data_IF_203627627182
#
_entry.id   IF_203627627182
#
_cell.length_a   1.000
_cell.length_b   1.000
_cell.length_c   1.000
_cell.angle_alpha   90.00
_cell.angle_beta   90.00
_cell.angle_gamma   90.00
#
_symmetry.space_group_name_H-M   'P 1'
#
loop_
_entity.id
_entity.type
_entity.pdbx_description
1 polymer ?
#
# COMPACT_ATOMS: atom_id res chain seq x y z
N UNK A 1 17.10 14.98 -10.08
CA UNK A 1 17.19 13.72 -10.89
C UNK A 1 15.59 13.05 -11.44
N UNK A 2 15.88 12.46 -12.30
CA UNK A 2 14.19 11.84 -13.37
C UNK A 2 13.47 10.71 -12.53
N UNK A 3 12.94 10.67 -12.00
CA UNK A 3 12.28 9.46 -11.35
C UNK A 3 12.54 7.57 -12.39
N UNK A 4 13.31 7.12 -11.99
CA UNK A 4 13.56 5.69 -13.17
C UNK A 4 12.39 4.53 -13.16
N UNK A 5 11.79 4.25 -11.97
CA UNK A 5 10.78 3.04 -11.54
C UNK A 5 9.41 3.93 -11.56
N UNK A 6 9.23 4.61 -10.26
CA UNK A 6 8.10 5.90 -9.99
C UNK A 6 7.54 6.62 -11.33
N UNK A 7 6.38 5.92 -12.37
CA UNK A 7 5.71 6.67 -12.80
C UNK A 7 4.53 7.80 -12.41
N UNK A 8 3.39 8.14 -12.82
CA UNK A 8 2.42 9.43 -12.34
C UNK A 8 1.68 8.67 -11.17
N UNK A 9 1.70 7.06 -11.74
CA UNK A 9 0.51 6.12 -10.44
C UNK A 9 1.38 4.92 -10.14
N UNK A 10 2.89 5.04 -9.56
CA UNK A 10 3.77 4.00 -9.30
C UNK A 10 4.39 3.49 -9.87
N UNK A 11 4.90 2.43 -9.28
CA UNK A 11 5.58 1.53 -10.45
C UNK A 11 4.71 -0.09 -10.94
N UNK A 12 4.88 0.27 -12.16
CA UNK A 12 3.98 -0.73 -13.30
C UNK A 12 4.54 -1.30 -14.31
N UNK A 13 4.20 -2.88 -14.17
CA UNK A 13 4.42 -3.57 -15.45
C UNK A 13 3.69 -5.00 -15.13
N UNK A 14 4.14 -5.91 -16.45
CA UNK A 14 4.49 -7.48 -16.48
C UNK A 14 4.38 -8.00 -15.44
N UNK A 15 3.91 -8.99 -14.47
CA UNK A 15 4.28 -10.08 -13.35
C UNK A 15 5.35 -10.79 -14.07
N UNK A 16 6.33 -11.05 -13.09
CA UNK A 16 7.36 -11.72 -13.77
C UNK A 16 8.68 -11.01 -14.07
N UNK A 17 8.30 -9.93 -15.08
CA UNK A 17 9.38 -9.26 -15.85
C UNK A 17 9.53 -7.83 -14.59
N UNK A 18 10.73 -7.40 -14.58
CA UNK A 18 11.37 -6.30 -14.53
C UNK A 18 10.60 -5.08 -14.89
N UNK A 19 10.17 -4.55 -13.34
CA UNK A 19 10.43 -4.41 -12.38
C UNK A 19 9.65 -5.01 -11.31
N UNK A 20 8.31 -5.61 -12.16
CA UNK A 20 7.52 -6.47 -10.95
C UNK A 20 7.61 -7.60 -10.72
N UNK A 21 8.65 -8.16 -9.98
CA UNK A 21 8.92 -9.26 -9.50
C UNK A 21 9.19 -9.34 -8.57
N UNK A 22 9.64 -10.67 -7.29
CA UNK A 22 9.44 -10.72 -6.13
C UNK A 22 10.88 -9.98 -5.29
N UNK A 23 11.61 -10.19 -5.81
CA UNK A 23 12.73 -9.67 -5.39
C UNK A 23 12.93 -8.23 -5.30
N UNK A 24 12.43 -7.32 -6.74
CA UNK A 24 12.01 -6.42 -6.92
C UNK A 24 11.57 -5.36 -5.80
N UNK A 25 10.32 -6.04 -5.72
CA UNK A 25 9.15 -5.83 -4.53
C UNK A 25 9.90 -5.86 -3.54
N UNK A 26 10.46 -6.97 -2.87
CA UNK A 26 11.25 -7.05 -1.51
C UNK A 26 12.22 -5.60 -1.15
N UNK A 27 12.70 -5.18 -2.37
CA UNK A 27 13.83 -4.23 -2.01
C UNK A 27 13.08 -3.31 -1.90
N UNK A 28 12.13 -2.71 -2.72
CA UNK A 28 11.13 -1.70 -3.07
C UNK A 28 10.28 -1.52 -1.59
N UNK A 29 9.90 -2.64 -0.79
CA UNK A 29 9.14 -2.49 0.68
C UNK A 29 10.45 -2.40 1.30
N UNK A 30 11.40 -2.78 1.57
CA UNK A 30 12.55 -2.51 2.11
C UNK A 30 13.08 -0.83 2.14
N UNK A 31 13.36 -0.38 0.79
CA UNK A 31 13.99 0.44 0.73
C UNK A 31 12.46 1.96 1.39
N UNK A 32 11.22 1.60 0.93
CA UNK A 32 10.24 2.71 1.35
C UNK A 32 10.12 2.99 2.96
N UNK A 33 10.42 1.51 3.54
CA UNK A 33 10.62 1.23 4.86
C UNK A 33 11.82 2.14 5.86
N UNK A 34 12.68 2.38 5.43
CA UNK A 34 13.96 2.52 5.37
C UNK A 34 14.17 4.24 5.51
N UNK A 35 13.17 4.69 4.23
CA UNK A 35 13.17 6.27 4.24
C UNK A 35 11.56 6.97 5.07
N UNK A 36 10.85 5.84 5.34
CA UNK A 36 10.13 5.93 6.42
C UNK A 36 10.26 6.30 7.67
N UNK A 37 10.95 5.18 8.09
CA UNK A 37 11.26 5.16 9.39
C UNK A 37 12.69 6.69 9.57
N UNK A 38 12.94 6.92 8.47
CA UNK A 38 13.93 8.09 8.67
C UNK A 38 12.94 9.66 8.91
N UNK A 39 12.17 9.62 8.41
CA UNK A 39 11.25 10.72 8.40
C UNK A 39 10.14 10.94 9.83
N UNK A 40 10.05 10.16 10.70
CA UNK A 40 9.39 9.84 11.45
C UNK A 40 10.25 9.80 13.08
N UNK A 41 9.31 10.41 13.90
CA UNK A 41 9.86 10.34 15.17
C UNK A 41 8.68 9.41 15.95
N UNK A 42 9.07 8.07 16.56
CA UNK A 42 8.00 7.42 17.05
C UNK A 42 8.01 7.61 18.21
N UNK A 43 6.79 7.71 19.36
CA UNK A 43 7.00 7.51 20.93
C UNK A 43 7.94 6.56 21.31
N UNK A 44 8.67 6.15 22.20
CA UNK A 44 8.84 5.12 22.67
C UNK A 44 8.33 3.20 22.75
N UNK A 45 8.89 2.65 22.46
CA UNK A 45 8.25 1.57 22.50
C UNK A 45 6.88 0.96 21.16
N UNK A 46 6.64 2.10 20.38
CA UNK A 46 6.03 2.23 19.26
C UNK A 46 6.64 1.98 17.80
N UNK A 47 6.25 1.55 16.60
CA UNK A 47 6.63 1.07 15.70
C UNK A 47 6.40 2.31 14.50
N UNK A 48 6.79 2.42 13.12
CA UNK A 48 6.26 2.90 12.66
C UNK A 48 5.43 1.71 11.61
N UNK A 49 4.30 1.98 10.99
CA UNK A 49 3.41 1.07 10.53
C UNK A 49 2.86 1.16 9.02
N UNK A 50 3.00 0.39 8.10
CA UNK A 50 2.13 0.99 6.61
C UNK A 50 0.69 0.40 7.27
N UNK A 51 -0.17 0.35 5.90
CA UNK A 51 -1.39 0.22 5.17
C UNK A 51 -1.26 -0.79 4.22
N UNK A 52 -1.71 -2.32 3.69
CA UNK A 52 -1.45 -3.18 2.49
C UNK A 52 -2.57 -3.19 2.36
N UNK A 53 -3.25 -2.75 0.65
CA UNK A 53 -4.63 -3.42 0.09
C UNK A 53 -4.16 -3.61 -1.44
N UNK A 54 -5.00 -4.96 -1.71
CA UNK A 54 -4.50 -4.70 -3.48
C UNK A 54 -6.20 -5.00 -3.69
N UNK A 55 -6.17 -5.21 -5.15
CA UNK A 55 -6.98 -5.83 -5.78
C UNK A 55 -7.26 -7.30 -5.93
N UNK A 56 -8.20 -7.84 -6.24
CA UNK A 56 -8.46 -9.27 -7.00
C UNK A 56 -7.45 -9.82 -7.69
N UNK A 57 -6.23 -9.71 -8.30
CA UNK A 57 -5.00 -9.93 -9.31
C UNK A 57 -5.04 -10.97 -8.11
N UNK A 58 -4.64 -12.15 -9.20
CA UNK A 58 -3.70 -13.34 -8.02
C UNK A 58 -2.55 -13.16 -7.54
N UNK A 59 -1.51 -12.50 -8.71
CA UNK A 59 -0.17 -11.53 -8.73
C UNK A 59 -0.01 -10.87 -6.92
N UNK A 60 -1.35 -10.05 -6.64
CA UNK A 60 -1.62 -9.67 -5.69
C UNK A 60 -0.77 -10.57 -4.50
N UNK A 61 -0.95 -11.13 -4.24
CA UNK A 61 -0.53 -12.59 -3.14
C UNK A 61 0.65 -12.67 -2.75
N UNK A 62 1.28 -12.96 -4.34
CA UNK A 62 2.71 -12.77 -4.10
C UNK A 62 3.57 -11.33 -3.97
N UNK A 63 3.09 -10.32 -4.49
CA UNK A 63 3.72 -9.14 -4.23
C UNK A 63 3.29 -8.20 -2.99
N UNK A 64 2.58 -9.04 -2.26
CA UNK A 64 1.90 -8.70 -1.17
C UNK A 64 3.12 -8.99 0.20
N UNK A 65 3.05 -10.40 0.03
CA UNK A 65 4.31 -10.85 0.78
C UNK A 65 5.65 -10.42 0.73
N UNK A 66 5.89 -9.72 -0.84
CA UNK A 66 7.54 -9.85 -1.09
C UNK A 66 7.36 -7.94 -0.41
N UNK A 67 6.32 -6.92 0.00
CA UNK A 67 6.96 -5.94 0.63
C UNK A 67 6.64 -6.21 1.99
N UNK A 68 5.76 -7.60 2.30
CA UNK A 68 5.55 -7.50 3.42
C UNK A 68 7.23 -7.81 4.01
N UNK A 69 7.93 -8.69 3.60
CA UNK A 69 8.76 -8.96 3.88
C UNK A 69 10.04 -7.73 4.11
N UNK A 70 10.05 -7.24 3.12
CA UNK A 70 10.98 -5.85 3.03
C UNK A 70 10.40 -4.65 3.75
N UNK A 71 9.59 -4.41 4.17
CA UNK A 71 8.86 -3.94 5.39
C UNK A 71 9.58 -4.11 6.83
N UNK A 72 8.90 -5.53 6.86
CA UNK A 72 9.50 -6.18 8.33
C UNK A 72 11.27 -6.32 8.36
N UNK A 73 11.88 -6.49 7.42
CA UNK A 73 13.24 -6.35 7.52
C UNK A 73 14.04 -4.40 7.96
N UNK A 74 12.90 -3.91 7.40
CA UNK A 74 13.07 -2.36 7.70
C UNK A 74 12.67 -2.09 9.05
N UNK A 75 12.37 -2.58 9.96
CA UNK A 75 11.35 -2.94 11.16
C UNK A 75 10.33 -1.93 11.08
N UNK A 76 9.70 -1.83 10.71
CA UNK A 76 8.26 -1.63 10.05
C UNK A 76 6.92 -2.48 10.16
N UNK A 77 6.26 -1.96 11.22
CA UNK A 77 4.84 -2.92 11.32
C UNK A 77 3.72 -3.02 9.94
N UNK A 78 3.18 -4.02 9.22
CA UNK A 78 2.74 -4.29 8.57
C UNK A 78 1.33 -4.78 8.70
N UNK A 79 0.21 -3.87 8.23
CA UNK A 79 -1.28 -4.02 8.28
C UNK A 79 -2.26 -4.51 6.91
N UNK A 80 -2.37 -5.77 6.58
CA UNK A 80 -2.87 -6.26 5.90
C UNK A 80 -4.18 -6.39 5.67
N UNK A 81 -4.76 -5.27 4.60
CA UNK A 81 -6.17 -5.44 4.69
C UNK A 81 -6.75 -6.10 3.51
N UNK A 82 -5.94 -7.09 2.64
CA UNK A 82 -7.04 -7.49 1.65
C UNK A 82 -7.50 -6.76 0.36
N UNK A 83 -8.27 -7.56 -0.23
CA UNK A 83 -8.91 -7.07 -1.10
C UNK A 83 -9.63 -5.63 -1.39
N UNK A 84 -9.26 -4.76 -1.55
CA UNK A 84 -10.04 -3.64 -1.10
C UNK A 84 -10.05 -2.52 -2.46
N UNK A 85 -10.79 -1.56 -2.79
CA UNK A 85 -10.79 -0.27 -3.60
C UNK A 85 -9.41 0.67 -3.24
N UNK A 86 -8.46 1.27 -4.58
CA UNK A 86 -7.95 1.33 -4.37
C UNK A 86 -8.08 3.42 -3.12
N UNK A 87 -9.12 3.87 -3.11
CA UNK A 87 -9.70 4.93 -2.16
C UNK A 87 -10.16 4.34 -0.48
N UNK A 88 -10.27 3.04 -0.75
CA UNK A 88 -10.26 2.35 0.91
C UNK A 88 -8.94 2.25 1.62
N UNK A 89 -7.93 2.01 0.75
CA UNK A 89 -6.51 2.30 1.27
C UNK A 89 -5.84 3.38 1.36
N UNK A 90 -6.06 4.61 0.59
CA UNK A 90 -5.83 6.12 1.45
C UNK A 90 -6.74 6.89 2.32
N UNK A 91 -8.43 6.45 2.70
CA UNK A 91 -8.72 6.73 3.41
C UNK A 91 -8.43 5.60 5.05
N UNK A 92 -8.23 4.33 5.08
CA UNK A 92 -7.28 3.87 6.20
C UNK A 92 -6.12 4.41 6.41
N UNK A 93 -5.49 4.35 5.71
CA UNK A 93 -3.83 5.13 6.05
C UNK A 93 -4.21 6.34 6.71
N UNK A 94 -5.15 6.76 6.30
CA UNK A 94 -5.03 8.44 7.41
C UNK A 94 -6.19 8.09 8.30
N UNK A 95 -7.01 7.60 8.44
CA UNK A 95 -8.18 6.80 9.27
C UNK A 95 -7.00 6.00 10.87
N UNK A 96 -6.35 5.88 9.97
CA UNK A 96 -5.64 4.42 11.67
C UNK A 96 -4.11 5.11 11.92
N UNK A 97 -4.05 6.53 11.30
CA UNK A 97 -2.58 7.07 11.53
C UNK A 97 -1.56 6.21 11.03
N UNK A 98 -1.70 5.69 9.77
CA UNK A 98 -0.52 4.63 9.32
C UNK A 98 0.37 5.60 8.55
N UNK A 99 2.07 5.17 8.45
CA UNK A 99 2.67 6.38 8.18
C UNK A 99 2.42 6.26 6.23
N UNK A 100 2.22 4.89 5.72
CA UNK A 100 1.97 4.86 4.36
C UNK A 100 0.54 4.09 4.29
N UNK A 101 -0.09 4.66 3.00
CA UNK A 101 -0.51 3.36 2.61
C UNK A 101 0.32 2.48 1.06
N UNK A 102 -0.10 1.27 1.01
CA UNK A 102 0.86 1.03 -0.33
C UNK A 102 -0.92 -0.21 -0.77
N UNK A 103 -1.34 0.00 -2.14
CA UNK A 103 -1.87 -0.51 -3.08
C UNK A 103 -1.32 -1.22 -4.13
N UNK A 104 -2.03 -2.31 -4.03
CA UNK A 104 -1.07 -3.21 -5.16
C UNK A 104 -2.20 -3.42 -6.52
N UNK A 105 -2.31 -2.83 -6.96
CA UNK A 105 -3.10 -3.11 -8.37
C UNK A 105 -2.74 -1.92 -9.31
N UNK A 106 -2.96 -2.95 -11.02
CA UNK A 106 -3.02 -2.31 -11.76
C UNK A 106 -4.03 -1.22 -12.71
N UNK A 107 -4.77 -0.90 -11.90
CA UNK A 107 -6.19 -0.43 -12.22
C UNK A 107 -7.22 -1.14 -13.16
N UNK A 108 -7.03 -0.74 -14.63
CA UNK A 108 -7.98 -1.30 -15.65
C UNK A 108 -7.07 -2.24 -16.48
N UNK A 109 -5.67 -2.35 -16.06
CA UNK A 109 -4.86 -3.07 -17.03
C UNK A 109 -5.13 -5.15 -17.06
N UNK A 110 -4.92 -5.09 -18.22
CA UNK A 110 -4.89 -6.57 -18.82
C UNK A 110 -4.76 -7.45 -16.85
N UNK A 111 -5.10 -9.04 -16.73
CA UNK A 111 -4.90 -9.50 -15.73
C UNK A 111 -3.30 -9.63 -15.46
N UNK A 112 -2.57 -9.65 -16.62
CA UNK A 112 -0.64 -9.94 -16.54
C UNK A 112 -0.39 -8.89 -15.90
N UNK A 113 -0.64 -7.48 -16.07
CA UNK A 113 0.18 -6.67 -15.53
C UNK A 113 -0.38 -6.51 -13.81
N UNK A 114 1.01 -5.71 -12.92
CA UNK A 114 0.22 -5.06 -11.96
C UNK A 114 1.22 -3.82 -11.54
N UNK A 115 0.76 -3.24 -10.40
CA UNK A 115 1.04 -2.11 -9.78
C UNK A 115 1.63 -2.06 -8.07
N UNK A 116 2.35 -0.96 -7.71
CA UNK A 116 2.06 -0.87 -6.21
C UNK A 116 2.56 0.64 -6.04
N UNK A 117 1.07 1.35 -5.72
CA UNK A 117 1.12 2.56 -5.61
C UNK A 117 1.22 3.10 -3.74
N UNK A 118 2.17 3.97 -3.56
CA UNK A 118 2.05 4.49 -2.57
C UNK A 118 1.27 5.74 -2.03
N UNK A 119 0.67 5.90 -0.90
CA UNK A 119 0.33 6.91 -1.07
C UNK A 119 0.82 7.44 1.02
N UNK A 120 0.92 8.37 0.91
CA UNK A 120 0.86 9.58 2.21
C UNK A 120 0.86 9.24 3.65
N UNK A 121 0.95 9.46 4.53
CA UNK A 121 -0.41 9.62 6.19
C UNK A 121 -1.17 10.12 6.01
N UNK A 122 -1.54 11.01 4.70
CA UNK A 122 -2.80 11.68 4.95
C UNK A 122 -3.41 11.25 3.91
N UNK A 123 -2.72 9.96 3.12
CA UNK A 123 -4.05 9.13 2.10
C UNK A 123 -4.02 9.93 0.41
N UNK A 124 -3.06 10.86 0.40
CA UNK A 124 -2.46 11.40 -0.37
C UNK A 124 -1.69 10.95 -1.52
N UNK A 125 -0.81 11.21 -2.68
CA UNK A 125 0.30 10.35 -3.50
C UNK A 125 1.65 10.78 -2.24
N UNK A 126 2.23 10.25 -2.47
CA UNK A 126 3.34 10.45 -2.29
C UNK A 126 3.89 11.62 -2.72
N UNK A 127 4.98 12.50 -2.15
CA UNK A 127 5.58 13.86 -2.61
C UNK A 127 6.86 13.18 -3.49
N UNK A 128 6.83 13.37 -4.52
CA UNK A 128 8.30 13.63 -5.37
C UNK A 128 9.32 13.27 -5.13
N UNK A 129 9.94 13.48 -4.33
CA UNK A 129 11.41 13.69 -3.36
C UNK A 129 11.25 12.52 -2.86
N UNK A 130 10.12 11.78 -1.82
CA UNK A 130 9.74 10.71 -1.49
C UNK A 130 10.13 9.36 -2.07
N UNK A 131 9.74 9.70 -3.37
CA UNK A 131 9.48 8.59 -4.59
C UNK A 131 11.18 8.51 -4.81
N UNK A 132 11.69 9.30 -5.16
CA UNK A 132 13.21 9.77 -5.33
C UNK A 132 14.09 8.92 -4.23
N UNK A 133 13.80 9.09 -3.00
CA UNK A 133 14.59 8.84 -1.71
C UNK A 133 14.04 7.13 -1.81
N UNK A 134 13.64 6.53 -2.10
CA UNK A 134 12.94 5.48 -2.02
C UNK A 134 13.53 4.62 -3.26
N UNK A 135 13.65 5.54 -4.53
CA UNK A 135 14.54 4.84 -5.71
C UNK A 135 16.05 4.83 -5.82
N UNK A 136 16.45 5.50 -4.72
CA UNK A 136 17.81 5.65 -4.76
C UNK A 136 18.19 4.58 -3.68
N UNK A 137 17.28 4.35 -3.09
CA UNK A 137 17.85 2.78 -1.90
C UNK A 137 17.75 1.95 -2.53
N UNK A 138 17.32 1.22 -3.50
CA UNK A 138 16.91 0.18 -3.92
C UNK A 138 17.82 -0.53 -4.72
N UNK A 139 19.44 -0.01 -4.95
CA UNK A 139 20.58 -0.66 -5.12
C UNK A 139 20.93 -0.98 -4.04
N UNK A 140 20.55 -0.83 -2.53
CA UNK A 140 21.42 -1.09 -1.59
C UNK A 140 21.34 -2.53 -1.02
N UNK A 141 21.86 -3.00 -0.40
CA UNK A 141 21.94 -4.64 0.12
C UNK A 141 20.82 -4.23 1.24
N UNK A 142 20.23 -5.71 0.96
CA UNK A 142 18.93 -5.44 2.50
C UNK A 142 19.68 -5.58 3.48
N UNK A 143 19.87 -4.78 4.57
CA UNK A 143 20.44 -5.40 5.77
C UNK A 143 19.05 -5.37 6.74
N UNK A 144 18.64 -6.54 7.39
CA UNK A 144 17.48 -6.51 8.43
C UNK A 144 18.34 -6.31 9.88
N UNK A 145 16.91 -5.07 9.98
CA UNK A 145 17.33 -4.33 11.67
C UNK A 145 17.16 -6.04 12.83
N UNK A 146 17.86 -5.51 13.93
CA UNK A 146 18.27 -6.62 14.71
C UNK A 146 16.79 -7.75 15.20
N UNK A 147 16.68 -9.09 15.75
CA UNK A 147 15.36 -9.79 15.29
C UNK A 147 14.50 -9.18 16.43
N UNK A 148 14.71 -8.34 17.72
CA UNK A 148 14.13 -7.98 18.48
C UNK A 148 13.17 -6.78 17.91
N UNK A 149 13.99 -6.02 17.00
CA UNK A 149 13.02 -4.92 16.04
C UNK A 149 12.58 -4.99 15.10
N UNK A 150 12.82 -6.55 14.46
CA UNK A 150 11.95 -6.64 12.96
C UNK A 150 10.23 -6.89 13.32
N UNK A 151 9.67 -5.67 12.01
CA UNK A 151 8.40 -5.55 11.95
C UNK A 151 7.65 -6.67 11.94
N UNK A 152 6.48 -6.76 12.58
CA UNK A 152 5.22 -7.38 12.57
C UNK A 152 4.43 -7.08 11.63
N UNK A 153 3.57 -8.33 10.79
CA UNK A 153 2.41 -8.68 10.00
C UNK A 153 1.16 -8.88 10.54
N UNK A 154 0.10 -8.17 10.33
CA UNK A 154 -1.05 -8.49 11.17
C UNK A 154 -2.35 -7.87 9.57
N UNK A 155 -3.43 -9.02 10.09
CA UNK A 155 -4.17 -9.00 9.16
C UNK A 155 -5.52 -8.36 9.77
N UNK A 156 -6.03 -7.32 9.16
CA UNK A 156 -7.29 -6.07 9.84
C UNK A 156 -8.38 -6.86 9.39
N UNK A 157 -9.28 -7.63 9.97
CA UNK A 157 -10.17 -8.72 9.32
C UNK A 157 -11.66 -7.16 9.65
N UNK A 158 -12.27 -6.19 9.87
CA UNK A 158 -12.95 -5.15 9.69
C UNK A 158 -12.80 -3.86 9.17
N UNK A 159 -11.39 -4.14 8.03
CA UNK A 159 -10.81 -3.03 7.25
C UNK A 159 -12.17 -2.78 5.84
N UNK A 160 -12.62 -3.77 5.71
CA UNK A 160 -14.15 -3.63 5.03
C UNK A 160 -15.03 -3.19 5.02
N UNK A 161 -15.63 -3.46 6.22
CA UNK A 161 -16.46 -2.82 7.08
C UNK A 161 -16.69 -1.40 7.72
N UNK A 162 -15.19 -0.81 8.13
CA UNK A 162 -14.78 0.81 8.30
C UNK A 162 -15.17 1.59 7.11
N UNK A 163 -14.48 0.94 5.99
CA UNK A 163 -14.50 1.48 4.32
C UNK A 163 -16.42 1.98 4.23
N UNK A 164 -17.07 0.67 4.21
CA UNK A 164 -18.26 0.82 4.13
C UNK A 164 -19.31 1.80 4.61
N UNK A 165 -18.55 1.73 6.35
CA UNK A 165 -19.39 3.08 6.88
C UNK A 165 -18.99 4.43 6.88
N UNK A 166 -17.73 4.47 6.38
CA UNK A 166 -17.56 5.89 5.88
C UNK A 166 -17.94 6.20 4.70
N UNK A 167 -18.37 5.18 3.63
CA UNK A 167 -18.92 5.51 2.48
C UNK A 167 -20.49 5.93 2.89
N UNK A 168 -21.22 5.29 3.79
CA UNK A 168 -22.27 6.01 4.19
C UNK A 168 -22.64 6.92 5.06
N UNK A 169 -21.64 7.34 5.59
CA UNK A 169 -21.39 8.79 6.19
C UNK A 169 -21.24 9.60 5.12
N UNK A 170 -20.70 9.85 3.97
CA UNK A 170 -20.99 10.91 3.23
C UNK A 170 -22.38 10.78 2.36
N UNK A 171 -22.89 10.04 2.68
CA UNK A 171 -24.66 9.88 2.03
C UNK A 171 -25.65 10.84 3.06
N UNK A 172 -26.35 11.69 2.44
CA UNK A 172 -27.70 12.80 3.64
C UNK A 172 -28.29 11.82 3.77
N UNK A 173 -28.34 12.04 5.48
CA UNK A 173 -29.18 11.25 6.36
C UNK A 173 -30.58 11.60 5.74
N UNK A 174 -31.68 12.69 5.13
CA UNK A 174 -32.75 12.87 4.70
C UNK A 174 -33.03 12.56 3.58
N UNK A 175 -32.49 11.69 2.98
CA UNK A 175 -32.16 11.23 1.59
C UNK A 175 -32.28 9.43 1.80
N UNK A 176 -33.27 8.91 0.76
CA UNK A 176 -32.80 7.43 0.91
C UNK A 176 -32.87 6.90 -0.87
N UNK A 177 -32.60 5.77 -1.31
CA UNK A 177 -33.20 5.00 -2.74
C UNK A 177 -34.26 4.12 -2.89
N UNK A 178 -35.17 4.58 -1.95
CA UNK A 178 -36.17 3.82 -2.01
C UNK A 178 -37.05 3.88 -3.12
N UNK A 179 -37.78 2.95 -4.11
CA UNK A 179 -38.24 3.36 -5.31
C UNK A 179 -37.25 3.49 -6.25
N UNK A 180 -35.97 3.47 -6.12
CA UNK A 180 -34.96 3.47 -7.50
C UNK A 180 -34.62 2.26 -7.76
N UNK A 181 -34.66 2.01 -9.04
CA UNK A 181 -33.96 0.57 -9.71
C UNK A 181 -32.33 0.85 -10.27
N UNK A 182 -31.42 0.22 -9.42
CA UNK A 182 -29.92 0.42 -9.58
C UNK A 182 -29.68 -0.48 -10.40
N UNK A 183 -29.05 -0.51 -11.06
CA UNK A 183 -27.76 -1.38 -11.82
C UNK A 183 -26.56 -1.30 -11.56
N UNK A 184 -25.56 -1.89 -11.20
CA UNK A 184 -24.10 -2.26 -10.41
C UNK A 184 -23.44 -2.66 -11.68
N UNK A 185 -22.27 -2.46 -12.26
CA UNK A 185 -21.70 -2.98 -13.31
C UNK A 185 -20.28 -3.02 -12.27
N UNK A 186 -19.38 -4.36 -12.07
CA UNK A 186 -18.54 -4.36 -11.16
C UNK A 186 -17.69 -4.18 -12.10
N UNK A 187 -17.49 -4.39 -13.11
CA UNK A 187 -16.38 -4.69 -14.45
C UNK A 187 -15.85 -5.79 -14.36
N UNK A 188 -15.37 -6.71 -13.59
CA UNK A 188 -14.44 -7.90 -13.74
C UNK A 188 -15.19 -8.86 -12.46
#
# INVERSE_FOLDING_TARGET
MSRKYFGTDGVRGRVGQYPITPDFVMKLGYSAGKVLVGRVSMPAGERPAVLIGKDTRLSGYMLEAALEAGFAAAGVDVCLVGPLPTPAVAYLTRALRMQAGIVISASHNPYYDNGIKFFSAQGTKLPDEVELAIEAGLEATIECVPPADLGRARRMADARGRYIEFCKSTFPNDLDLRGLKIVVDCAH
#
